data_IF_331704389594
#
_entry.id   IF_331704389594
#
_cell.length_a   1.000
_cell.length_b   1.000
_cell.length_c   1.000
_cell.angle_alpha   90.00
_cell.angle_beta   90.00
_cell.angle_gamma   90.00
#
_symmetry.space_group_name_H-M   'P 1'
#
loop_
_entity.id
_entity.type
_entity.pdbx_description
1 polymer ?
#
# COMPACT_ATOMS: atom_id res chain seq x y z
N UNK A 1 -24.57 -3.92 4.29
CA UNK A 1 -23.38 -4.40 4.56
C UNK A 1 -22.51 -4.08 5.65
N UNK A 2 -22.27 -4.71 6.96
CA UNK A 2 -21.04 -5.01 8.18
C UNK A 2 -20.38 -4.48 7.29
N UNK A 3 -19.01 -2.88 8.01
CA UNK A 3 -18.15 -2.66 7.67
C UNK A 3 -17.08 -3.88 7.65
N UNK A 4 -16.47 -4.01 7.29
CA UNK A 4 -14.91 -5.01 7.87
C UNK A 4 -14.26 -3.88 8.79
N UNK A 5 -13.50 -4.60 9.16
CA UNK A 5 -12.65 -4.69 10.79
C UNK A 5 -11.51 -3.51 10.04
N UNK A 6 -11.32 -3.77 9.13
CA UNK A 6 -10.15 -2.90 8.38
C UNK A 6 -11.11 -1.46 7.96
N UNK A 7 -12.01 -1.21 7.70
CA UNK A 7 -12.70 -0.37 7.23
C UNK A 7 -13.30 0.67 8.45
N UNK A 8 -13.51 -0.22 9.67
CA UNK A 8 -13.69 0.38 10.56
C UNK A 8 -12.70 1.26 11.78
N UNK A 9 -11.63 0.22 11.28
CA UNK A 9 -9.82 0.94 11.64
C UNK A 9 -9.77 2.43 10.78
N UNK A 10 -9.73 2.16 9.59
CA UNK A 10 -9.58 3.59 8.99
C UNK A 10 -10.48 4.42 8.90
N UNK A 11 -11.94 4.45 9.06
CA UNK A 11 -12.58 5.66 9.67
C UNK A 11 -12.24 5.76 11.15
N UNK A 12 -11.80 5.34 11.93
CA UNK A 12 -11.42 6.02 12.98
C UNK A 12 -9.63 6.42 13.17
N UNK A 13 -9.11 6.37 12.34
CA UNK A 13 -7.26 6.63 12.14
C UNK A 13 -7.00 6.66 10.64
N UNK A 14 -6.92 7.97 10.01
CA UNK A 14 -7.34 8.83 9.04
C UNK A 14 -5.44 7.96 8.37
N UNK A 15 -5.37 7.69 7.05
CA UNK A 15 -4.14 7.23 6.32
C UNK A 15 -3.34 8.54 6.16
N UNK A 16 -4.36 9.76 6.31
CA UNK A 16 -3.43 11.05 5.05
C UNK A 16 -2.47 11.31 6.06
N UNK A 17 -2.39 10.94 7.73
CA UNK A 17 -1.34 11.42 8.54
C UNK A 17 0.01 10.61 8.60
N UNK A 18 -0.40 9.43 8.40
CA UNK A 18 0.76 8.76 8.74
C UNK A 18 2.12 8.85 8.08
N UNK A 19 1.59 8.93 6.72
CA UNK A 19 2.47 9.15 5.59
C UNK A 19 3.41 10.18 5.33
N UNK A 20 2.78 11.43 6.61
CA UNK A 20 3.32 12.92 6.78
C UNK A 20 4.63 12.65 8.05
N UNK A 21 3.97 11.95 9.08
CA UNK A 21 4.83 11.64 9.86
C UNK A 21 6.58 11.28 9.31
N UNK A 22 7.72 11.99 9.91
CA UNK A 22 8.89 11.42 10.03
C UNK A 22 9.33 10.12 9.16
N UNK A 23 8.65 9.03 9.66
CA UNK A 23 9.02 8.02 9.49
C UNK A 23 8.23 7.49 7.86
N UNK A 24 7.52 7.98 7.78
CA UNK A 24 6.31 7.59 6.56
C UNK A 24 7.04 8.09 5.41
N UNK A 25 7.74 9.84 5.67
CA UNK A 25 8.62 10.24 4.77
C UNK A 25 9.75 9.36 4.47
N UNK A 26 10.47 8.72 4.96
CA UNK A 26 11.37 8.42 4.67
C UNK A 26 11.08 6.88 3.81
N UNK A 27 10.06 5.86 4.53
CA UNK A 27 9.36 4.80 3.87
C UNK A 27 8.77 5.59 2.38
N UNK A 28 8.29 6.23 2.34
CA UNK A 28 7.58 6.63 0.87
C UNK A 28 9.11 6.89 -0.12
N UNK A 29 10.05 7.86 0.58
CA UNK A 29 10.65 8.20 -0.48
C UNK A 29 12.18 6.72 -0.61
N UNK A 30 12.00 6.03 0.15
CA UNK A 30 13.10 4.99 -0.33
C UNK A 30 12.13 4.54 -1.24
N UNK A 31 11.20 4.02 -0.74
CA UNK A 31 10.23 3.15 -1.71
C UNK A 31 10.52 3.93 -3.12
N UNK A 32 10.08 5.07 -3.64
CA UNK A 32 10.07 5.91 -4.49
C UNK A 32 11.72 5.67 -5.05
N UNK A 33 12.46 5.78 -4.15
CA UNK A 33 13.87 6.02 -4.86
C UNK A 33 14.19 4.28 -5.58
N UNK A 34 13.69 3.79 -5.13
CA UNK A 34 13.76 2.09 -5.68
C UNK A 34 12.61 1.96 -6.79
N UNK A 35 11.36 2.26 -6.81
CA UNK A 35 10.35 1.61 -7.96
C UNK A 35 11.06 2.80 -9.29
N UNK A 36 11.76 3.83 -8.86
CA UNK A 36 12.08 4.51 -10.07
C UNK A 36 13.52 3.83 -11.03
N UNK A 37 14.04 2.95 -10.68
CA UNK A 37 15.39 2.09 -10.68
C UNK A 37 14.61 0.99 -11.61
N UNK A 38 13.09 0.76 -11.54
CA UNK A 38 12.83 -0.85 -12.44
C UNK A 38 11.65 0.22 -13.25
N UNK A 39 10.83 0.71 -13.11
CA UNK A 39 9.98 1.70 -13.65
C UNK A 39 10.45 2.44 -15.08
N UNK A 40 9.71 2.77 -15.95
CA UNK A 40 9.46 3.60 -17.17
C UNK A 40 8.31 3.96 -17.54
N UNK A 41 7.62 5.31 -18.51
CA UNK A 41 6.80 5.39 -18.75
C UNK A 41 6.13 5.08 -19.20
N UNK A 42 6.17 4.04 -20.19
CA UNK A 42 5.40 3.33 -21.24
C UNK A 42 5.18 2.12 -20.17
N UNK A 43 5.42 1.77 -19.14
CA UNK A 43 4.75 0.68 -18.27
C UNK A 43 3.45 0.94 -17.62
N UNK A 44 2.63 0.11 -17.61
CA UNK A 44 1.51 0.04 -16.62
C UNK A 44 1.41 0.16 -15.50
N UNK A 45 1.66 0.61 -14.55
CA UNK A 45 1.65 0.57 -12.55
C UNK A 45 0.12 0.33 -12.69
N UNK A 46 0.45 -0.79 -11.49
CA UNK A 46 -0.66 -1.12 -10.95
C UNK A 46 -0.66 -1.03 -9.15
N UNK A 47 -1.69 -0.19 -8.91
CA UNK A 47 -1.45 -0.07 -7.09
C UNK A 47 -2.07 -0.53 -6.09
N UNK A 48 -2.12 -1.52 -5.27
CA UNK A 48 -3.02 -2.50 -4.90
C UNK A 48 -3.27 -1.95 -3.35
N UNK A 49 -3.98 -1.51 -2.97
CA UNK A 49 -4.13 -0.78 -1.51
C UNK A 49 -3.69 0.36 -1.54
N UNK A 50 -4.05 2.01 -2.56
CA UNK A 50 -3.48 2.67 -2.59
C UNK A 50 -3.75 3.78 -1.63
N UNK A 51 -4.39 3.45 -0.42
CA UNK A 51 -4.89 4.46 0.30
C UNK A 51 -5.40 5.70 0.37
N UNK A 52 -5.20 6.81 0.25
CA UNK A 52 -5.32 7.81 -0.17
C UNK A 52 -4.37 8.37 -1.30
N UNK A 53 -3.95 7.50 -1.88
CA UNK A 53 -3.10 7.72 -3.17
C UNK A 53 -2.57 8.39 -2.87
N UNK A 54 -1.16 8.03 -1.67
CA UNK A 54 0.52 9.15 -2.15
C UNK A 54 1.17 8.52 -2.93
N UNK A 55 1.54 7.20 -3.23
CA UNK A 55 1.88 6.52 -4.24
C UNK A 55 1.39 6.95 -5.84
N UNK A 56 0.56 6.53 -5.74
CA UNK A 56 -0.04 6.79 -7.44
C UNK A 56 -0.05 8.06 -7.26
N UNK A 57 -0.46 9.37 -6.77
CA UNK A 57 -0.34 10.58 -7.33
C UNK A 57 1.23 10.94 -7.32
N UNK A 58 1.82 10.58 -6.83
CA UNK A 58 3.29 10.70 -7.23
C UNK A 58 4.09 10.36 -8.59
N UNK A 59 3.26 9.29 -8.77
CA UNK A 59 3.90 8.28 -9.89
C UNK A 59 3.05 9.02 -11.08
N UNK A 60 1.60 9.59 -11.00
CA UNK A 60 0.91 9.95 -11.70
C UNK A 60 1.74 11.57 -12.34
N UNK A 61 2.05 12.17 -11.16
CA UNK A 61 2.71 13.79 -11.60
C UNK A 61 3.90 13.31 -11.69
N UNK A 62 4.67 12.42 -11.98
CA UNK A 62 5.93 11.73 -12.82
C UNK A 62 5.33 11.32 -13.95
N UNK A 63 4.34 11.86 -14.52
CA UNK A 63 4.17 10.76 -15.82
C UNK A 63 3.70 9.59 -16.06
N UNK A 64 3.73 8.73 -14.90
CA UNK A 64 3.50 7.40 -15.59
C UNK A 64 1.70 6.98 -15.32
N UNK A 65 1.73 5.75 -15.65
CA UNK A 65 0.09 5.61 -15.80
C UNK A 65 -0.18 4.61 -15.18
N UNK A 66 -0.83 5.18 -14.02
CA UNK A 66 -1.14 4.14 -12.67
C UNK A 66 -2.82 4.50 -12.27
N UNK A 67 -3.01 2.29 -12.32
CA UNK A 67 -4.10 2.27 -11.38
C UNK A 67 -4.80 1.76 -10.15
N UNK A 68 -5.57 1.92 -9.47
CA UNK A 68 -5.23 2.13 -8.27
C UNK A 68 -6.52 1.11 -7.78
N UNK A 69 -6.46 -0.07 -6.82
CA UNK A 69 -7.41 -0.54 -6.28
C UNK A 69 -7.02 0.14 -4.87
N UNK A 70 -8.40 -0.09 -3.95
CA UNK A 70 -8.19 0.52 -2.76
C UNK A 70 -9.65 -0.05 -2.47
N UNK A 71 -9.88 -0.64 -0.81
CA UNK A 71 -10.66 -1.19 -0.40
C UNK A 71 -11.68 -0.20 0.70
N UNK A 72 -11.17 0.52 0.99
CA UNK A 72 -11.85 1.34 1.93
C UNK A 72 -12.34 2.65 1.00
N UNK A 73 -13.91 2.83 0.73
CA UNK A 73 -14.45 4.22 0.14
C UNK A 73 -14.22 5.25 0.63
N UNK A 74 -13.62 5.47 1.66
CA UNK A 74 -13.30 6.83 2.44
C UNK A 74 -12.13 6.97 2.02
N UNK A 75 -10.98 6.29 2.14
CA UNK A 75 -9.97 6.33 1.35
C UNK A 75 -9.66 7.06 0.27
N UNK A 76 -10.95 6.55 -0.79
CA UNK A 76 -11.24 6.44 -2.29
C UNK A 76 -11.71 8.04 -2.56
N UNK A 77 -12.55 8.31 -1.74
CA UNK A 77 -12.93 9.47 -1.65
C UNK A 77 -11.81 10.88 -1.42
N UNK A 78 -11.37 10.57 -0.44
CA UNK A 78 -10.63 11.57 -0.19
C UNK A 78 -8.72 11.27 -1.35
N UNK A 79 -8.73 10.55 -1.95
CA UNK A 79 -8.47 10.51 -3.34
C UNK A 79 -8.81 11.02 -4.06
N UNK A 80 -9.44 11.07 -4.33
CA UNK A 80 -10.38 12.14 -5.20
C UNK A 80 -10.52 12.83 -5.59
N UNK A 81 -10.95 13.44 -4.05
CA UNK A 81 -10.67 14.82 -3.71
C UNK A 81 -9.33 15.92 -4.32
N UNK A 82 -8.17 14.98 -4.00
CA UNK A 82 -6.82 15.42 -4.27
C UNK A 82 -6.61 15.25 -5.89
N UNK A 83 -6.74 14.01 -6.44
CA UNK A 83 -6.84 13.51 -7.72
C UNK A 83 -8.12 13.60 -8.80
N UNK A 84 -8.58 13.84 -9.10
CA UNK A 84 -10.30 13.61 -9.94
C UNK A 84 -10.14 12.92 -10.78
N UNK A 85 -8.64 12.82 -11.34
CA UNK A 85 -8.73 11.95 -13.05
C UNK A 85 -8.15 11.00 -12.23
N UNK A 86 -7.81 10.08 -11.06
CA UNK A 86 -7.26 9.30 -10.85
C UNK A 86 -8.03 8.10 -11.27
N UNK A 87 -7.68 7.06 -12.12
CA UNK A 87 -8.33 6.03 -12.46
C UNK A 87 -7.93 4.75 -10.89
N UNK A 88 -8.97 5.02 -10.07
CA UNK A 88 -9.34 3.91 -8.72
C UNK A 88 -10.39 3.30 -8.88
N UNK A 89 -10.42 2.29 -8.27
CA UNK A 89 -11.77 1.67 -8.32
C UNK A 89 -11.45 0.91 -6.81
N UNK A 90 -12.79 0.92 -6.67
CA UNK A 90 -12.96 -0.13 -4.94
C UNK A 90 -12.76 -1.60 -5.13
N UNK A 91 -11.98 -2.45 -4.56
CA UNK A 91 -11.39 -3.83 -4.18
C UNK A 91 -11.00 -4.26 -3.44
N UNK A 92 -11.05 -5.41 -2.96
CA UNK A 92 -10.38 -6.10 -2.50
C UNK A 92 -9.05 -7.25 -2.64
N UNK A 93 -7.71 -6.63 -2.53
CA UNK A 93 -6.56 -7.58 -3.05
C UNK A 93 -6.50 -9.03 -3.18
N UNK A 94 -7.42 -9.16 -2.12
CA UNK A 94 -7.43 -10.90 -2.32
C UNK A 94 -8.42 -11.79 -3.65
N UNK A 95 -9.38 -10.62 -3.74
CA UNK A 95 -9.84 -11.01 -5.15
C UNK A 95 -10.56 -10.06 -6.14
N UNK A 96 -9.80 -9.81 -7.15
CA UNK A 96 -10.24 -8.78 -8.66
C UNK A 96 -10.09 -8.91 -9.78
N UNK A 97 -11.70 -9.91 -9.44
CA UNK A 97 -11.97 -10.56 -10.75
C UNK A 97 -12.17 -9.38 -12.11
N UNK A 98 -12.38 -8.13 -11.55
CA UNK A 98 -12.79 -6.80 -12.21
C UNK A 98 -11.48 -6.44 -13.25
N UNK A 99 -10.45 -7.22 -12.58
CA UNK A 99 -9.05 -6.49 -13.85
C UNK A 99 -8.62 -7.71 -13.83
N UNK A 100 -8.14 -7.66 -15.48
CA UNK A 100 -7.60 -9.15 -16.25
C UNK A 100 -6.47 -9.37 -15.74
N UNK A 101 -5.96 -10.70 -16.20
CA UNK A 101 -4.70 -11.27 -16.02
C UNK A 101 -3.71 -10.82 -17.08
N UNK A 102 -3.05 -10.24 -16.43
CA UNK A 102 -1.26 -10.14 -17.29
C UNK A 102 -1.51 -8.67 -17.77
N UNK A 103 -2.06 -7.75 -17.36
CA UNK A 103 -1.96 -6.03 -17.42
C UNK A 103 -1.24 -5.13 -16.88
N UNK A 104 -0.67 -5.29 -15.75
CA UNK A 104 0.19 -4.84 -15.16
C UNK A 104 1.89 -5.42 -15.91
N UNK A 105 2.22 -3.94 -15.84
CA UNK A 105 4.19 -4.39 -16.24
C UNK A 105 4.92 -4.34 -14.70
N UNK A 106 4.23 -3.39 -13.99
CA UNK A 106 4.80 -3.58 -12.35
C UNK A 106 3.05 -3.37 -11.15
N UNK A 107 3.03 -4.11 -10.40
CA UNK A 107 2.05 -4.31 -9.11
C UNK A 107 3.07 -3.69 -7.87
N UNK A 108 2.26 -2.92 -7.47
CA UNK A 108 2.54 -2.02 -6.13
C UNK A 108 1.62 -3.26 -4.85
N UNK A 109 2.12 -3.08 -4.22
CA UNK A 109 1.09 -4.27 -2.89
C UNK A 109 1.80 -3.92 -1.46
N UNK A 110 1.91 -2.86 -1.14
CA UNK A 110 2.65 -2.31 -0.39
C UNK A 110 1.91 -2.09 1.01
N UNK A 111 0.49 -2.28 1.07
CA UNK A 111 -0.26 -1.67 2.15
C UNK A 111 -1.02 -3.24 2.94
N UNK A 112 -1.62 -3.67 1.83
CA UNK A 112 -2.77 -5.01 2.02
C UNK A 112 -1.75 -6.26 3.15
N UNK A 113 -1.17 -6.22 2.78
CA UNK A 113 -0.22 -7.33 3.63
C UNK A 113 -0.31 -7.25 5.12
N UNK A 114 -0.16 -5.72 5.97
CA UNK A 114 0.01 -5.64 7.01
C UNK A 114 -1.55 -5.90 7.96
N UNK A 115 -2.10 -6.06 7.11
CA UNK A 115 -3.59 -5.40 7.45
C UNK A 115 -4.47 -7.88 7.09
N UNK A 116 -3.90 -8.17 6.67
CA UNK A 116 -4.64 -9.46 6.24
C UNK A 116 -3.87 -10.74 7.58
N UNK A 117 -4.63 -11.35 8.46
CA UNK A 117 -4.59 -11.91 9.30
C UNK A 117 -4.19 -13.49 8.57
N UNK A 118 -3.14 -14.13 8.74
CA UNK A 118 -2.79 -15.51 8.45
C UNK A 118 -2.63 -15.57 7.37
N UNK A 119 -1.48 -16.78 7.10
CA UNK A 119 -0.97 -17.78 5.73
C UNK A 119 -2.13 -17.18 4.26
N UNK A 120 -2.76 -17.85 4.22
CA UNK A 120 -4.03 -18.36 3.57
C UNK A 120 -4.23 -17.09 2.59
N UNK A 121 -5.24 -15.83 3.64
CA UNK A 121 -5.46 -14.45 3.36
C UNK A 121 -4.18 -13.66 2.36
N UNK A 122 -3.58 -13.81 3.05
CA UNK A 122 -1.93 -13.30 2.46
C UNK A 122 -1.58 -13.86 1.10
N UNK A 123 -1.45 -15.03 0.55
CA UNK A 123 -1.19 -15.66 -0.17
C UNK A 123 -2.63 -15.92 -1.15
N UNK A 124 -3.69 -15.79 -0.86
CA UNK A 124 -4.76 -14.86 -1.84
C UNK A 124 -4.54 -13.79 -2.66
N UNK A 125 -4.23 -12.62 -1.73
CA UNK A 125 -3.72 -11.39 -2.32
C UNK A 125 -2.57 -11.49 -3.01
N UNK A 126 -1.45 -12.18 -2.42
CA UNK A 126 -0.43 -12.41 -3.48
C UNK A 126 -0.60 -12.92 -4.57
N UNK A 127 -1.31 -13.95 -4.87
CA UNK A 127 -1.58 -14.75 -6.47
C UNK A 127 -3.03 -13.72 -6.98
N UNK A 128 -3.42 -13.14 -6.27
CA UNK A 128 -3.71 -11.58 -7.40
C UNK A 128 -3.12 -11.00 -7.91
N UNK A 129 -2.39 -9.87 -7.14
CA UNK A 129 -1.34 -9.48 -7.83
C UNK A 129 -0.33 -10.09 -8.64
N UNK A 130 0.11 -11.54 -8.62
CA UNK A 130 0.98 -12.17 -9.18
C UNK A 130 -0.50 -12.62 -10.61
N UNK A 131 -1.73 -12.72 -10.25
CA UNK A 131 -2.22 -13.12 -11.41
C UNK A 131 -2.23 -11.99 -12.74
N UNK A 132 -2.73 -10.36 -12.36
CA UNK A 132 -2.73 -9.21 -12.70
C UNK A 132 -1.19 -9.02 -13.41
N UNK A 133 -0.32 -9.23 -12.75
CA UNK A 133 1.13 -8.74 -13.15
C UNK A 133 1.37 -9.33 -14.75
N UNK A 134 1.88 -8.99 -15.29
CA UNK A 134 2.49 -9.66 -16.39
C UNK A 134 3.31 -10.86 -16.53
N UNK A 135 3.46 -11.88 -17.51
CA UNK A 135 5.16 -12.64 -17.52
C UNK A 135 6.12 -11.96 -17.24
N UNK A 136 7.26 -11.84 -16.17
CA UNK A 136 8.50 -11.26 -16.50
C UNK A 136 8.04 -9.63 -16.26
N UNK A 137 6.73 -9.37 -15.52
CA UNK A 137 6.99 -8.25 -14.55
C UNK A 137 7.06 -8.24 -13.41
N UNK A 138 7.13 -6.83 -12.59
CA UNK A 138 7.55 -6.97 -11.47
C UNK A 138 6.64 -6.40 -10.50
N UNK A 139 6.74 -7.46 -9.27
CA UNK A 139 5.71 -7.11 -7.94
C UNK A 139 6.63 -6.69 -6.41
N UNK A 140 6.28 -5.28 -6.35
CA UNK A 140 6.70 -4.95 -5.23
C UNK A 140 6.03 -4.72 -3.96
N UNK A 141 6.49 -5.70 -2.82
CA UNK A 141 5.99 -6.41 -1.64
C UNK A 141 6.50 -5.38 -0.18
N UNK A 142 5.36 -4.94 0.28
CA UNK A 142 5.71 -4.04 1.41
C UNK A 142 5.59 -5.49 2.63
N UNK A 143 6.50 -5.43 3.54
CA UNK A 143 6.41 -6.71 4.61
C UNK A 143 6.60 -5.50 6.17
N UNK A 144 6.10 -5.75 6.94
CA UNK A 144 6.06 -5.43 8.28
C UNK A 144 7.42 -5.97 9.32
N UNK A 145 8.31 -5.63 9.30
CA UNK A 145 9.63 -6.60 9.52
C UNK A 145 9.24 -6.66 11.80
N UNK A 146 9.52 -7.61 12.43
CA UNK A 146 9.68 -7.60 13.93
C UNK A 146 10.59 -6.72 14.37
N UNK A 147 11.39 -5.94 13.94
CA UNK A 147 11.94 -5.26 14.43
C UNK A 147 11.50 -3.16 14.62
N UNK A 148 10.39 -3.25 13.84
CA UNK A 148 9.71 -2.16 13.26
C UNK A 148 9.37 -1.82 14.57
N UNK A 149 8.58 -2.73 15.58
CA UNK A 149 7.86 -2.44 16.94
C UNK A 149 9.08 -2.23 17.72
N UNK A 150 10.05 -2.65 17.85
CA UNK A 150 11.10 -2.17 18.77
C UNK A 150 11.20 -0.87 18.18
N UNK A 151 12.02 -0.40 16.84
CA UNK A 151 12.21 0.29 17.09
C UNK A 151 11.28 1.68 17.00
N UNK A 152 10.23 1.58 16.56
CA UNK A 152 9.05 2.39 17.10
C UNK A 152 8.97 2.82 18.01
N UNK A 153 8.68 1.51 18.55
CA UNK A 153 8.14 1.55 20.44
C UNK A 153 9.57 2.19 21.31
N UNK A 154 10.39 1.69 21.04
CA UNK A 154 11.45 2.33 22.10
C UNK A 154 12.40 4.01 21.62
N UNK A 155 12.28 3.90 20.64
CA UNK A 155 13.23 4.79 19.91
C UNK A 155 12.00 6.39 19.36
N UNK A 156 10.68 5.87 19.18
CA UNK A 156 10.16 7.36 18.87
C UNK A 156 8.96 7.43 20.31
N UNK A 157 9.12 6.28 20.94
CA UNK A 157 8.23 7.06 22.11
C UNK A 157 9.10 7.14 23.34
N UNK A 158 10.07 6.89 23.49
CA UNK A 158 11.78 7.19 24.34
C UNK A 158 11.11 6.29 25.59
N UNK A 159 10.69 4.74 25.27
CA UNK A 159 10.67 4.07 26.27
C UNK A 159 11.68 2.71 26.28
N UNK A 160 12.78 3.18 25.90
CA UNK A 160 14.05 2.18 26.23
C UNK A 160 14.34 1.71 27.58
N UNK A 161 14.15 2.94 28.52
CA UNK A 161 14.30 2.71 30.30
C UNK A 161 13.33 1.23 30.54
N UNK A 162 11.90 1.50 30.35
CA UNK A 162 10.90 0.63 30.53
C UNK A 162 11.73 -0.88 29.94
N UNK A 163 11.86 -1.45 29.14
CA UNK A 163 12.99 -2.71 28.43
C UNK A 163 13.90 -3.16 29.46
N UNK A 164 14.46 -2.10 29.78
CA UNK A 164 15.86 -2.19 30.96
C UNK A 164 15.50 -2.80 31.92
N UNK A 165 14.67 -3.00 32.35
CA UNK A 165 13.90 -3.13 34.04
C UNK A 165 13.33 -4.72 33.83
N UNK A 166 12.91 -5.29 33.21
CA UNK A 166 12.88 -6.41 32.88
C UNK A 166 13.65 -7.28 32.76
N UNK A 167 14.97 -7.74 33.91
CA UNK A 167 15.85 -8.62 34.50
C UNK A 167 15.40 -8.98 35.47
#
# INVERSE_FOLDING_TARGET
>A
MALSNIEKHYNKHPEDLRLQRRHGIVEFETTMHHLRRFINPDMQLLDIGAGTGRYTSALMAEGYKVKAVELVRRNIEVFLKREPNADVVQGDARNMPFLPTATADVTLLLGPLYHLIGDEEKLKALNEAKRVTKPGGLIFVAYLMNEYSILSYCFDEDRIEGLLCCR
#
